data_IF_986089248799
#
_entry.id   IF_986089248799
#
_cell.length_a   1.000
_cell.length_b   1.000
_cell.length_c   1.000
_cell.angle_alpha   90.00
_cell.angle_beta   90.00
_cell.angle_gamma   90.00
#
_symmetry.space_group_name_H-M   'P 1'
#
loop_
_entity.id
_entity.type
_entity.pdbx_description
1 polymer ?
#
# COMPACT_ATOMS: atom_id res chain seq x y z
N UNK A 1 -21.22 16.28 4.90
CA UNK A 1 -20.06 15.11 4.45
C UNK A 1 -20.43 14.57 3.55
N UNK A 2 -19.21 14.58 2.74
CA UNK A 2 -19.27 13.45 1.41
C UNK A 2 -19.15 12.27 1.80
N UNK A 3 -19.79 11.12 1.46
CA UNK A 3 -20.19 9.95 1.74
C UNK A 3 -18.95 9.20 0.96
N UNK A 4 -17.54 8.96 1.74
CA UNK A 4 -16.25 8.76 1.14
C UNK A 4 -16.16 7.32 1.83
N UNK A 5 -15.96 6.07 0.60
CA UNK A 5 -15.37 4.98 0.60
C UNK A 5 -14.10 4.63 0.32
N UNK A 6 -13.57 3.75 1.16
CA UNK A 6 -12.36 3.64 0.79
C UNK A 6 -12.43 1.44 0.63
N UNK A 7 -11.10 1.24 -0.50
CA UNK A 7 -10.89 -0.23 -0.46
C UNK A 7 -9.91 -0.73 -0.22
N UNK A 8 -9.17 -1.58 0.03
CA UNK A 8 -7.93 -2.29 -0.23
C UNK A 8 -7.94 -4.06 -0.14
N UNK A 9 -6.82 -4.38 -0.73
CA UNK A 9 -7.13 -5.92 -0.11
C UNK A 9 -5.66 -6.19 0.41
N UNK A 10 -5.87 -7.13 1.27
CA UNK A 10 -4.61 -8.07 2.18
C UNK A 10 -4.38 -9.05 2.47
N UNK A 11 -3.51 -10.01 2.27
CA UNK A 11 -3.71 -11.42 2.81
C UNK A 11 -3.28 -11.44 4.60
N UNK A 12 -3.76 -12.94 5.29
CA UNK A 12 -3.47 -12.73 6.66
C UNK A 12 -2.00 -12.09 7.19
N UNK A 13 -0.80 -12.06 6.12
CA UNK A 13 0.48 -12.00 6.66
C UNK A 13 0.75 -10.19 6.56
N UNK A 14 -0.58 -9.39 6.15
CA UNK A 14 -0.59 -8.67 6.15
C UNK A 14 -1.28 -7.62 6.98
N UNK A 15 -2.04 -8.50 7.62
CA UNK A 15 -3.10 -8.04 8.76
C UNK A 15 -2.48 -6.83 9.28
N UNK A 16 -1.57 -6.99 10.16
CA UNK A 16 -0.79 -5.80 11.19
C UNK A 16 -1.46 -4.29 9.94
N UNK A 17 -0.65 -4.41 9.00
CA UNK A 17 -0.48 -3.17 8.16
C UNK A 17 -1.53 -2.80 8.07
N UNK A 18 -2.74 -4.04 7.20
CA UNK A 18 -4.13 -3.67 6.70
C UNK A 18 -4.78 -2.70 8.33
N UNK A 19 -4.92 -3.67 9.36
CA UNK A 19 -5.78 -3.02 10.58
C UNK A 19 -4.65 -1.59 10.87
N UNK A 20 -3.29 -1.37 11.17
CA UNK A 20 -3.03 -0.20 10.86
C UNK A 20 -3.40 1.12 10.35
N UNK A 21 -3.71 1.10 8.29
CA UNK A 21 -4.47 1.09 7.49
C UNK A 21 -6.07 2.05 8.14
N UNK A 22 -6.59 0.91 8.68
CA UNK A 22 -8.21 0.85 9.08
C UNK A 22 -7.91 2.04 10.46
N UNK A 23 -7.11 1.72 11.75
CA UNK A 23 -7.31 2.29 12.95
C UNK A 23 -6.81 3.84 12.63
N UNK A 24 -5.54 4.16 11.42
CA UNK A 24 -5.68 5.28 11.03
C UNK A 24 -6.58 6.50 10.29
N UNK A 25 -7.63 5.68 9.27
CA UNK A 25 -8.48 5.98 8.96
C UNK A 25 -9.88 6.29 9.87
N UNK A 26 -9.61 5.62 10.51
CA UNK A 26 -10.99 5.91 11.62
C UNK A 26 -10.61 7.09 12.74
N UNK A 27 -9.23 7.43 12.76
CA UNK A 27 -8.84 9.09 13.40
C UNK A 27 -9.26 9.94 12.74
N UNK A 28 -8.48 9.83 11.20
CA UNK A 28 -8.37 10.86 10.45
C UNK A 28 -9.77 10.95 9.43
N UNK A 29 -10.21 9.87 9.41
CA UNK A 29 -11.72 10.54 8.27
C UNK A 29 -12.78 9.47 9.31
N UNK A 30 -13.06 10.18 10.28
CA UNK A 30 -14.05 9.14 10.44
C UNK A 30 -15.50 9.28 10.36
N UNK A 31 -16.34 8.10 10.21
CA UNK A 31 -17.66 7.75 9.40
C UNK A 31 -17.54 7.51 8.13
N UNK A 32 -16.10 7.18 7.71
CA UNK A 32 -15.97 6.46 6.39
C UNK A 32 -15.79 5.16 6.37
N UNK A 33 -16.16 3.90 5.77
CA UNK A 33 -15.87 2.66 6.03
C UNK A 33 -14.90 2.12 4.63
N UNK A 34 -14.11 0.86 5.13
CA UNK A 34 -13.50 0.84 4.39
C UNK A 34 -13.21 -0.77 4.21
N UNK A 35 -13.51 -1.01 2.60
CA UNK A 35 -14.04 -2.36 2.14
C UNK A 35 -12.52 -3.27 1.65
N UNK A 36 -12.41 -4.65 2.70
CA UNK A 36 -11.32 -4.79 2.72
C UNK A 36 -11.67 -6.56 1.77
N UNK A 37 -10.92 -6.86 0.64
CA UNK A 37 -10.83 -7.90 0.05
C UNK A 37 -10.13 -8.65 0.36
N UNK A 38 -10.27 -9.99 1.20
CA UNK A 38 -9.22 -10.59 2.04
C UNK A 38 -8.76 -12.12 1.09
N UNK A 39 -7.32 -11.94 0.43
CA UNK A 39 -6.94 -12.56 -0.13
C UNK A 39 -6.97 -14.42 0.34
N UNK A 40 -7.24 -14.90 1.67
CA UNK A 40 -7.09 -15.86 2.16
C UNK A 40 -8.09 -16.13 3.48
N UNK A 41 -8.82 -17.16 3.18
CA UNK A 41 -10.02 -17.19 3.93
C UNK A 41 -9.34 -16.95 5.53
N UNK A 42 -7.78 -17.21 6.25
CA UNK A 42 -7.61 -16.84 7.34
C UNK A 42 -7.85 -15.40 7.42
N UNK A 43 -7.56 -14.30 6.51
CA UNK A 43 -7.57 -12.95 6.53
C UNK A 43 -9.12 -12.80 6.79
N UNK A 44 -10.24 -13.32 6.54
CA UNK A 44 -11.29 -13.06 6.66
C UNK A 44 -12.11 -13.62 7.97
N UNK A 45 -12.16 -14.73 7.93
CA UNK A 45 -11.52 -14.72 9.62
C UNK A 45 -11.50 -14.32 10.71
N UNK A 46 -10.13 -13.74 10.79
CA UNK A 46 -9.82 -12.86 11.45
C UNK A 46 -10.69 -11.69 11.41
N UNK A 47 -10.78 -10.84 10.35
CA UNK A 47 -11.42 -9.56 10.64
C UNK A 47 -12.65 -9.77 10.48
N UNK A 48 -13.65 -10.71 10.32
CA UNK A 48 -15.08 -11.14 10.48
C UNK A 48 -14.96 -11.38 12.01
N UNK A 49 -14.51 -11.82 13.03
CA UNK A 49 -14.10 -12.41 14.40
C UNK A 49 -13.89 -10.85 15.24
N UNK A 50 -12.68 -10.14 14.42
CA UNK A 50 -13.09 -8.50 15.08
C UNK A 50 -13.97 -7.61 15.78
N UNK A 51 -14.93 -8.19 14.34
CA UNK A 51 -16.36 -7.20 14.17
C UNK A 51 -16.56 -5.64 14.31
N UNK A 52 -15.36 -4.91 13.06
CA UNK A 52 -14.76 -4.15 13.64
C UNK A 52 -15.37 -2.62 13.36
N UNK A 53 -16.13 -1.42 13.69
CA UNK A 53 -16.82 -0.89 12.80
C UNK A 53 -16.49 -0.17 11.88
N UNK A 54 -17.29 -0.26 10.63
CA UNK A 54 -17.45 0.37 9.50
C UNK A 54 -16.26 -0.38 8.37
N UNK A 55 -15.26 -1.32 9.01
CA UNK A 55 -14.61 -2.14 8.43
C UNK A 55 -15.69 -3.49 7.88
N UNK A 56 -15.41 -3.72 6.33
CA UNK A 56 -16.50 -4.64 5.62
C UNK A 56 -15.45 -5.25 5.12
N UNK A 57 -15.10 -6.85 5.38
CA UNK A 57 -14.45 -7.91 4.79
C UNK A 57 -15.36 -8.57 3.41
N UNK A 58 -14.53 -9.13 2.46
CA UNK A 58 -14.87 -9.70 1.62
C UNK A 58 -13.85 -11.12 1.11
N UNK A 59 -14.71 -12.32 0.88
CA UNK A 59 -13.83 -13.08 1.16
C UNK A 59 -13.68 -13.48 -0.89
N UNK A 60 -12.22 -13.49 -1.08
CA UNK A 60 -11.57 -13.78 -2.46
C UNK A 60 -12.63 -14.36 -3.37
N UNK A 61 -13.27 -15.81 -3.06
CA UNK A 61 -14.06 -16.46 -3.79
C UNK A 61 -15.27 -16.03 -3.95
N UNK A 62 -15.81 -14.75 -2.93
CA UNK A 62 -17.24 -14.07 -3.75
C UNK A 62 -16.79 -12.95 -4.66
N UNK A 63 -16.06 -12.44 -4.39
CA UNK A 63 -15.35 -11.84 -5.41
C UNK A 63 -14.78 -12.30 -6.54
N UNK A 64 -14.59 -13.00 -6.62
CA UNK A 64 -13.85 -14.17 -7.92
C UNK A 64 -15.74 -14.91 -8.46
N UNK A 65 -16.59 -14.91 -8.19
CA UNK A 65 -17.84 -15.44 -8.59
C UNK A 65 -18.18 -14.26 -9.20
N UNK A 66 -18.37 -13.05 -8.11
CA UNK A 66 -18.99 -11.64 -9.03
C UNK A 66 -18.08 -11.00 -10.27
N UNK A 67 -17.25 -11.30 -10.55
CA UNK A 67 -15.74 -11.30 -11.36
C UNK A 67 -15.34 -12.43 -12.42
N UNK A 68 -16.06 -13.41 -13.04
CA UNK A 68 -15.29 -14.66 -13.62
C UNK A 68 -14.03 -14.18 -14.44
N UNK A 69 -14.08 -12.91 -15.16
CA UNK A 69 -12.85 -12.92 -16.44
C UNK A 69 -11.79 -12.48 -15.10
N UNK A 70 -11.56 -11.91 -14.09
CA UNK A 70 -10.61 -11.89 -12.96
C UNK A 70 -10.16 -12.78 -12.62
N UNK A 71 -11.35 -13.89 -12.48
CA UNK A 71 -10.82 -14.96 -11.72
C UNK A 71 -9.96 -15.89 -12.91
N UNK A 72 -10.39 -16.06 -13.96
CA UNK A 72 -9.90 -16.58 -15.12
C UNK A 72 -8.41 -16.07 -15.50
N UNK A 73 -8.18 -15.25 -14.65
CA UNK A 73 -6.37 -14.99 -14.75
C UNK A 73 -5.78 -15.55 -13.99
N UNK A 74 -6.27 -16.05 -12.65
CA UNK A 74 -5.37 -16.65 -11.78
C UNK A 74 -4.36 -17.65 -12.29
N UNK A 75 -4.61 -18.46 -12.69
CA UNK A 75 -3.50 -19.73 -13.66
C UNK A 75 -2.38 -19.40 -14.36
N UNK A 76 -2.52 -18.00 -15.25
CA UNK A 76 -1.63 -17.30 -15.78
C UNK A 76 -1.09 -16.46 -15.45
N UNK A 77 -1.04 -16.19 -14.23
CA UNK A 77 -0.32 -15.38 -12.94
C UNK A 77 0.63 -16.01 -11.83
N UNK A 78 1.35 -14.86 -11.24
CA UNK A 78 1.90 -15.12 -10.14
C UNK A 78 0.75 -14.37 -9.10
N UNK A 79 0.97 -14.96 -7.75
CA UNK A 79 -0.01 -14.47 -6.81
C UNK A 79 -0.05 -12.70 -6.90
N UNK A 80 1.34 -12.60 -7.18
CA UNK A 80 1.89 -11.05 -7.08
C UNK A 80 0.79 -9.72 -8.44
N UNK A 81 0.96 -10.86 -9.55
CA UNK A 81 0.35 -10.40 -10.93
C UNK A 81 -0.93 -10.44 -10.28
N UNK A 82 -1.42 -11.23 -9.85
CA UNK A 82 -2.99 -11.51 -9.95
C UNK A 82 -3.23 -10.71 -8.69
N UNK A 83 -2.58 -10.38 -7.52
CA UNK A 83 -2.70 -9.31 -7.03
C UNK A 83 -3.44 -7.72 -7.37
N UNK A 84 -1.87 -7.56 -8.34
CA UNK A 84 -2.59 -6.48 -9.21
C UNK A 84 -3.71 -6.50 -9.70
N UNK A 85 -3.76 -7.33 -10.63
CA UNK A 85 -4.82 -7.35 -11.36
C UNK A 85 -6.08 -7.40 -10.34
N UNK A 86 -6.44 -7.73 -9.58
CA UNK A 86 -6.99 -7.13 -8.43
C UNK A 86 -7.54 -5.87 -8.38
N UNK A 87 -6.65 -5.15 -8.35
CA UNK A 87 -6.61 -3.65 -7.76
C UNK A 87 -8.05 -2.74 -8.70
N UNK A 88 -8.32 -2.66 -9.60
CA UNK A 88 -9.05 -2.11 -10.18
C UNK A 88 -9.96 -2.91 -10.34
N UNK A 89 -10.35 -4.13 -10.38
CA UNK A 89 -11.61 -4.89 -10.08
C UNK A 89 -12.46 -4.71 -8.91
N UNK A 90 -11.37 -5.03 -8.21
CA UNK A 90 -11.80 -4.74 -6.22
C UNK A 90 -12.80 -3.42 -6.62
N UNK A 91 -11.81 -2.37 -6.87
CA UNK A 91 -12.57 -0.93 -6.72
C UNK A 91 -13.88 -0.75 -7.35
N UNK A 92 -13.82 -1.56 -8.82
CA UNK A 92 -14.98 -1.46 -9.40
C UNK A 92 -16.20 -2.10 -8.85
N UNK A 93 -16.06 -3.52 -7.94
CA UNK A 93 -17.31 -4.40 -7.38
C UNK A 93 -17.29 -3.32 -6.01
N UNK A 94 -16.83 -2.48 -5.64
CA UNK A 94 -17.00 -1.90 -4.73
C UNK A 94 -17.77 -0.32 -4.84
N UNK A 95 -17.58 0.31 -6.29
CA UNK A 95 -17.93 1.37 -6.78
C UNK A 95 -20.04 0.56 -7.10
N UNK A 96 -20.26 -0.43 -7.49
CA UNK A 96 -21.51 -1.07 -7.63
C UNK A 96 -22.04 -1.39 -6.66
N UNK A 97 -21.24 -1.77 -5.28
CA UNK A 97 -21.78 -2.14 -4.14
C UNK A 97 -22.41 -0.80 -3.51
N UNK A 98 -21.99 0.06 -3.25
CA UNK A 98 -22.08 1.26 -2.58
C UNK A 98 -22.33 2.29 -3.39
N UNK A 99 -23.90 2.21 -3.72
CA UNK A 99 -24.68 3.01 -4.69
C UNK A 99 -24.14 4.65 -4.22
N UNK A 100 -24.97 4.83 -3.14
CA UNK A 100 -24.43 6.07 -2.21
C UNK A 100 -23.32 6.86 -2.17
N UNK A 101 -22.25 5.65 -2.09
CA UNK A 101 -20.82 6.54 -1.96
C UNK A 101 -20.98 7.73 -2.95
N UNK A 102 -19.82 8.73 -2.69
CA UNK A 102 -19.70 10.12 -3.67
C UNK A 102 -17.96 9.83 -4.25
N UNK A 103 -17.25 9.05 -3.73
CA UNK A 103 -15.80 8.80 -3.98
C UNK A 103 -15.80 7.18 -3.68
N UNK A 104 -15.17 6.34 -4.18
CA UNK A 104 -14.75 4.87 -3.68
C UNK A 104 -13.08 5.47 -3.87
N UNK A 105 -12.21 5.02 -3.62
CA UNK A 105 -10.78 5.31 -3.12
C UNK A 105 -10.23 3.81 -2.61
N UNK A 106 -9.11 3.17 -3.58
CA UNK A 106 -8.18 2.12 -3.88
C UNK A 106 -7.05 2.97 -2.81
N UNK A 107 -6.55 2.03 -1.80
CA UNK A 107 -5.49 2.33 -1.07
C UNK A 107 -5.14 1.11 -0.59
N UNK A 108 -3.64 1.26 -1.23
CA UNK A 108 -2.57 0.19 -0.61
C UNK A 108 -2.75 0.10 0.80
N UNK A 109 -1.95 -1.48 1.21
CA UNK A 109 -2.85 -1.55 2.93
C UNK A 109 -1.30 -1.44 3.34
N UNK A 110 -0.22 -0.51 2.93
CA UNK A 110 0.81 -0.26 4.02
C UNK A 110 0.39 1.50 3.87
N UNK A 111 -0.20 2.01 3.72
CA UNK A 111 -0.70 3.18 3.68
C UNK A 111 -0.92 3.53 5.42
N UNK A 112 -0.22 4.81 6.39
CA UNK A 112 -0.96 4.98 7.52
C UNK A 112 -0.92 6.86 7.22
N UNK A 113 -1.87 7.08 8.12
CA UNK A 113 -2.25 8.81 8.23
C UNK A 113 -2.40 9.10 9.49
N UNK A 114 -1.82 10.28 9.09
CA UNK A 114 -1.60 11.00 10.30
C UNK A 114 -2.54 12.41 10.48
N UNK A 115 -3.30 13.38 9.13
CA UNK A 115 -3.98 13.75 9.38
C UNK A 115 -5.35 13.61 8.13
N UNK A 116 -6.30 14.45 8.19
CA UNK A 116 -7.37 14.11 7.74
C UNK A 116 -7.04 14.47 6.22
N UNK A 117 -7.85 13.55 4.97
CA UNK A 117 -7.86 13.14 4.04
C UNK A 117 -8.01 14.39 3.11
N UNK A 118 -9.63 15.29 3.68
CA UNK A 118 -10.16 16.48 3.24
C UNK A 118 -9.60 17.43 2.83
N UNK A 119 -8.05 17.77 3.12
CA UNK A 119 -7.00 18.65 2.09
C UNK A 119 -7.40 18.05 0.34
N UNK A 120 -7.06 16.22 0.35
CA UNK A 120 -7.24 15.91 -0.82
C UNK A 120 -8.12 16.24 -2.02
N UNK A 121 -9.45 15.78 -1.13
CA UNK A 121 -10.86 16.10 -1.12
C UNK A 121 -11.11 17.53 -2.02
N UNK A 122 -10.55 18.17 -1.26
CA UNK A 122 -11.03 19.42 -1.45
C UNK A 122 -10.09 19.78 -3.14
N UNK A 123 -8.93 19.42 -3.29
CA UNK A 123 -8.75 19.27 -4.63
C UNK A 123 -9.21 18.78 -6.02
N UNK A 124 -10.31 17.86 -5.33
CA UNK A 124 -11.16 16.82 -6.54
C UNK A 124 -12.19 17.42 -6.43
N UNK A 125 -12.96 18.64 -6.35
CA UNK A 125 -13.98 19.18 -6.81
C UNK A 125 -14.13 19.40 -8.14
N UNK A 126 -15.11 19.22 -8.62
CA UNK A 126 -15.38 19.11 -10.14
C UNK A 126 -15.02 17.75 -11.02
N UNK A 127 -13.88 16.89 -10.12
CA UNK A 127 -13.35 15.90 -10.79
C UNK A 127 -14.26 14.72 -10.55
N UNK A 128 -14.05 13.33 -11.62
CA UNK A 128 -14.26 12.05 -11.66
C UNK A 128 -13.42 11.19 -11.30
N UNK A 129 -11.84 11.71 -11.55
CA UNK A 129 -11.30 10.36 -11.57
C UNK A 129 -9.55 11.06 -10.67
N UNK A 130 -9.32 10.38 -9.88
CA UNK A 130 -8.09 10.80 -9.07
C UNK A 130 -6.94 10.14 -8.97
N UNK A 131 -5.76 10.52 -9.68
CA UNK A 131 -4.59 9.79 -9.68
C UNK A 131 -2.88 10.42 -9.09
N UNK A 132 -2.21 9.77 -8.29
CA UNK A 132 -1.42 10.24 -7.43
C UNK A 132 0.01 10.22 -8.09
N UNK A 133 0.72 11.17 -8.46
CA UNK A 133 2.08 10.99 -8.42
C UNK A 133 3.45 10.14 -7.70
N UNK A 134 4.08 9.50 -8.09
CA UNK A 134 5.38 9.12 -7.66
C UNK A 134 5.79 10.25 -6.56
N UNK A 135 5.99 11.79 -7.59
CA UNK A 135 7.20 12.43 -7.24
C UNK A 135 8.57 12.16 -6.69
N UNK A 136 9.10 11.00 -7.79
CA UNK A 136 10.08 10.52 -7.61
C UNK A 136 11.69 11.73 -7.55
N UNK A 137 12.53 11.60 -7.04
CA UNK A 137 13.89 12.28 -7.00
C UNK A 137 14.72 12.06 -8.03
N UNK A 138 15.27 13.51 -8.69
CA UNK A 138 16.03 13.12 -9.38
C UNK A 138 16.93 11.96 -9.07
N UNK A 139 17.48 11.51 -8.45
CA UNK A 139 18.19 10.26 -8.56
C UNK A 139 17.34 8.98 -8.57
N UNK A 140 16.09 9.23 -8.75
CA UNK A 140 15.56 7.81 -8.70
C UNK A 140 14.32 8.31 -10.55
N UNK A 141 15.02 9.01 -10.77
CA UNK A 141 14.10 8.70 -12.27
C UNK A 141 13.91 7.85 -13.26
N UNK A 142 15.00 6.85 -13.12
CA UNK A 142 14.50 5.73 -14.03
C UNK A 142 13.73 4.96 -13.76
N UNK A 143 13.13 5.21 -12.61
CA UNK A 143 11.65 4.29 -11.79
C UNK A 143 10.86 5.14 -12.67
N UNK A 144 10.54 6.23 -13.71
CA UNK A 144 9.54 6.37 -13.96
C UNK A 144 9.05 5.52 -14.94
N UNK A 145 9.69 4.73 -15.58
CA UNK A 145 9.23 3.32 -16.32
C UNK A 145 8.43 2.37 -15.92
N UNK A 146 8.13 2.22 -14.61
CA UNK A 146 7.07 1.72 -13.71
C UNK A 146 6.30 2.15 -13.75
N UNK A 147 5.88 3.20 -14.05
CA UNK A 147 4.61 4.61 -13.76
C UNK A 147 4.87 5.77 -12.97
N UNK A 148 4.66 6.99 -13.56
CA UNK A 148 4.54 8.51 -12.95
C UNK A 148 3.62 7.95 -11.77
N UNK A 149 2.23 7.38 -11.81
CA UNK A 149 1.65 7.33 -10.80
C UNK A 149 1.80 5.85 -9.79
N UNK A 150 1.57 6.31 -8.97
CA UNK A 150 0.89 5.08 -7.61
C UNK A 150 0.10 4.65 -7.71
N UNK A 151 -0.51 3.72 -7.67
CA UNK A 151 -1.70 3.12 -7.48
C UNK A 151 -2.44 3.25 -5.85
N UNK A 152 -0.75 3.34 -4.91
CA UNK A 152 -1.41 3.41 -3.78
C UNK A 152 -2.37 4.18 -3.00
N UNK A 153 -2.75 5.12 -3.86
CA UNK A 153 -3.88 6.13 -4.03
C UNK A 153 -4.82 6.08 -5.17
N UNK A 154 -5.81 5.72 -5.41
CA UNK A 154 -6.65 5.80 -6.63
C UNK A 154 -8.03 6.31 -6.25
N UNK A 155 -8.86 7.19 -6.74
CA UNK A 155 -10.17 7.47 -6.66
C UNK A 155 -10.98 7.71 -7.47
N UNK A 156 -12.32 7.14 -6.82
CA UNK A 156 -12.92 7.20 -8.48
C UNK A 156 -14.34 7.74 -7.89
N UNK A 157 -14.80 9.02 -8.78
CA UNK A 157 -16.15 9.48 -8.07
C UNK A 157 -17.66 7.95 -8.71
N UNK A 158 -18.69 8.35 -8.25
CA UNK A 158 -19.43 7.21 -8.52
C UNK A 158 -20.25 7.97 -9.40
N UNK A 159 -20.13 8.11 -10.42
CA UNK A 159 -20.59 8.87 -11.68
C UNK A 159 -20.11 8.33 -12.63
N UNK A 160 -20.73 8.20 -14.15
CA UNK A 160 -20.41 8.02 -15.29
C UNK A 160 -18.98 7.83 -15.56
N UNK A 161 -18.31 8.95 -15.68
CA UNK A 161 -16.54 8.69 -15.82
C UNK A 161 -16.09 8.37 -15.33
N UNK A 162 -15.96 8.32 -13.98
CA UNK A 162 -15.26 7.69 -12.53
C UNK A 162 -15.08 6.34 -12.43
N UNK A 163 -16.53 5.69 -13.28
CA UNK A 163 -16.91 4.30 -13.38
C UNK A 163 -16.29 3.83 -15.07
N UNK A 164 -16.23 4.85 -15.76
CA UNK A 164 -15.59 4.34 -17.05
C UNK A 164 -14.34 4.21 -16.93
N UNK A 165 -13.66 5.12 -16.29
CA UNK A 165 -11.84 4.91 -16.10
C UNK A 165 -11.76 3.95 -15.55
N UNK A 166 -12.14 3.23 -14.16
CA UNK A 166 -12.04 2.30 -13.62
C UNK A 166 -12.39 0.71 -14.35
N UNK A 167 -13.54 0.33 -14.57
CA UNK A 167 -13.88 -0.07 -16.20
C UNK A 167 -12.97 -0.38 -17.24
N UNK A 168 -12.08 0.40 -17.72
CA UNK A 168 -11.38 0.40 -18.61
C UNK A 168 -10.28 -0.05 -17.87
N UNK A 169 -9.40 0.63 -16.81
CA UNK A 169 -8.61 0.39 -16.27
C UNK A 169 -8.35 -1.37 -15.86
N UNK A 170 -9.66 -1.98 -15.17
CA UNK A 170 -9.73 -3.21 -15.00
C UNK A 170 -9.74 -4.06 -16.39
N UNK A 171 -10.56 -3.61 -17.53
CA UNK A 171 -10.12 -4.32 -18.74
C UNK A 171 -8.89 -4.67 -19.50
N UNK A 172 -7.74 -3.62 -19.16
CA UNK A 172 -6.82 -3.59 -19.60
C UNK A 172 -5.69 -4.69 -18.34
N UNK A 173 -5.80 -4.10 -17.12
CA UNK A 173 -5.30 -5.80 -16.19
C UNK A 173 -5.77 -7.23 -16.26
N UNK A 174 -7.59 -7.15 -16.85
CA UNK A 174 -7.65 -8.50 -17.44
C UNK A 174 -6.59 -9.04 -18.60
N UNK A 175 -6.70 -8.48 -19.60
CA UNK A 175 -6.06 -8.18 -20.62
C UNK A 175 -3.81 -8.74 -20.24
N UNK A 176 -3.71 -7.84 -19.45
CA UNK A 176 -2.41 -7.74 -19.22
C UNK A 176 -1.88 -7.16 -17.88
N UNK A 177 -1.57 -7.56 -17.22
CA UNK A 177 -0.79 -6.58 -15.89
C UNK A 177 0.26 -8.13 -15.28
N UNK A 178 1.60 -7.96 -15.37
CA UNK A 178 2.63 -8.23 -15.13
C UNK A 178 3.91 -7.89 -14.46
N UNK A 179 4.63 -8.26 -13.77
CA UNK A 179 5.46 -7.61 -12.73
C UNK A 179 6.95 -7.82 -13.64
N UNK A 180 6.11 -7.11 -14.74
CA UNK A 180 8.23 -6.52 -15.73
C UNK A 180 7.53 -5.81 -16.63
N UNK A 181 8.51 -4.71 -16.86
CA UNK A 181 7.91 -3.55 -17.86
C UNK A 181 8.09 -4.46 -19.44
N UNK A 182 7.10 -4.33 -19.88
CA UNK A 182 6.75 -4.42 -21.49
C UNK A 182 6.16 -3.60 -22.58
N UNK A 183 7.13 -2.31 -22.81
CA UNK A 183 6.62 -1.25 -23.89
C UNK A 183 6.30 0.21 -22.39
N UNK A 184 5.21 0.46 -22.34
CA UNK A 184 4.45 1.19 -21.62
C UNK A 184 3.66 0.47 -20.27
N UNK A 185 3.89 -0.75 -20.35
CA UNK A 185 2.80 -1.55 -19.51
C UNK A 185 3.82 -2.19 -18.09
N UNK A 186 3.30 -1.65 -17.10
CA UNK A 186 4.22 -2.42 -15.99
C UNK A 186 2.82 -2.77 -14.39
N UNK A 187 2.40 -4.19 -14.68
CA UNK A 187 1.51 -4.08 -13.24
C UNK A 187 0.23 -3.44 -13.73
N UNK A 188 -0.66 -3.15 -12.48
CA UNK A 188 -1.77 -2.46 -12.81
C UNK A 188 -1.74 -0.76 -12.86
N UNK A 189 -0.16 -0.09 -12.91
CA UNK A 189 0.31 1.18 -12.36
C UNK A 189 0.49 1.43 -13.71
N UNK A 190 1.37 1.23 -14.49
CA UNK A 190 1.26 1.77 -15.87
C UNK A 190 0.33 2.42 -16.88
N UNK A 191 -0.83 1.91 -16.78
CA UNK A 191 -2.38 2.05 -17.04
C UNK A 191 -2.38 3.70 -16.65
N UNK A 192 -2.06 3.98 -15.46
CA UNK A 192 -2.80 5.24 -15.01
C UNK A 192 -1.92 6.46 -15.81
N UNK A 193 -0.63 5.92 -16.32
CA UNK A 193 -0.11 7.35 -16.93
C UNK A 193 -1.09 7.47 -18.28
N UNK A 194 -1.71 6.81 -18.86
CA UNK A 194 -2.82 7.36 -19.52
C UNK A 194 -4.05 8.29 -19.32
N UNK A 195 -4.12 7.76 -18.00
CA UNK A 195 -5.67 8.32 -17.47
C UNK A 195 -5.94 9.95 -17.84
N UNK A 196 -4.94 10.82 -17.69
CA UNK A 196 -4.99 12.03 -17.82
C UNK A 196 -5.80 12.59 -19.91
N UNK A 197 -4.91 11.92 -20.20
CA UNK A 197 -5.16 11.98 -21.84
C UNK A 197 -6.26 11.11 -22.46
N UNK A 198 -6.60 10.01 -21.76
CA UNK A 198 -7.84 9.70 -22.09
C UNK A 198 -9.43 9.56 -21.68
N UNK A 199 -9.46 10.19 -20.55
CA UNK A 199 -10.44 10.37 -19.54
C UNK A 199 -10.79 11.84 -19.39
N UNK A 200 -12.18 12.05 -19.03
CA UNK A 200 -12.32 13.49 -18.62
C UNK A 200 -12.62 13.76 -17.27
N UNK A 201 -12.17 15.08 -16.37
CA UNK A 201 -12.03 15.24 -15.41
C UNK A 201 -11.12 14.51 -14.14
N UNK A 202 -10.05 14.02 -15.01
CA UNK A 202 -9.15 13.12 -14.32
C UNK A 202 -8.35 14.76 -13.43
N UNK A 203 -8.18 14.24 -12.07
CA UNK A 203 -7.48 15.20 -11.06
C UNK A 203 -6.10 14.63 -11.09
N UNK A 204 -4.91 14.95 -11.52
CA UNK A 204 -3.47 14.72 -10.52
C UNK A 204 -3.49 15.26 -8.82
N UNK A 205 -3.03 14.52 -8.43
CA UNK A 205 -3.10 14.62 -7.09
C UNK A 205 -1.72 15.85 -6.30
N UNK A 206 -1.87 17.13 -6.42
CA UNK A 206 -0.50 17.79 -5.96
C UNK A 206 -0.41 18.29 -5.07
N UNK A 207 -0.96 18.07 -4.01
CA UNK A 207 -1.09 18.00 -1.99
C UNK A 207 0.53 17.20 -1.80
N UNK A 208 1.49 18.13 -1.17
CA UNK A 208 2.95 17.30 -1.19
C UNK A 208 2.74 16.28 0.24
N UNK A 209 1.95 16.48 0.59
CA UNK A 209 0.99 16.02 1.79
C UNK A 209 0.77 14.32 1.69
N UNK A 210 0.02 14.30 0.63
CA UNK A 210 -0.37 12.90 0.30
C UNK A 210 0.63 12.26 -0.47
N UNK A 211 1.00 10.82 -0.02
CA UNK A 211 1.97 10.17 -0.56
C UNK A 211 3.61 10.17 -0.75
N UNK A 212 3.99 10.78 0.80
CA UNK A 212 5.08 10.69 0.90
C UNK A 212 5.60 9.13 1.52
N UNK A 213 6.78 8.45 1.01
CA UNK A 213 7.61 7.87 0.54
C UNK A 213 8.47 7.70 0.69
N UNK A 214 9.32 6.64 0.75
CA UNK A 214 11.11 6.36 0.54
C UNK A 214 11.77 7.27 -0.55
N UNK A 215 10.93 6.81 -1.71
CA UNK A 215 10.77 7.27 -2.86
C UNK A 215 10.71 8.89 -3.30
N UNK A 216 10.59 9.15 -2.55
CA UNK A 216 10.45 10.71 -2.66
C UNK A 216 10.79 11.79 -1.20
N UNK A 217 10.57 11.33 -0.59
CA UNK A 217 10.80 12.47 0.74
C UNK A 217 12.17 13.27 0.91
N UNK A 218 13.11 12.58 0.22
CA UNK A 218 14.00 13.54 -0.31
C UNK A 218 13.97 14.62 -1.13
N UNK A 219 12.58 14.66 -1.38
CA UNK A 219 12.64 16.33 -2.38
C UNK A 219 12.22 17.01 -1.30
N UNK A 220 12.28 16.88 -0.12
CA UNK A 220 11.46 17.91 0.85
C UNK A 220 12.00 17.61 2.15
N UNK A 221 11.76 18.88 3.26
CA UNK A 221 12.45 19.16 4.61
C UNK A 221 11.11 18.24 5.08
N UNK A 222 11.60 17.78 6.18
CA UNK A 222 10.64 16.96 7.20
C UNK A 222 10.83 17.72 8.48
N UNK A 223 10.00 18.00 9.08
CA UNK A 223 9.75 18.90 10.10
C UNK A 223 8.77 18.40 10.98
N UNK A 224 8.99 18.81 12.89
CA UNK A 224 8.24 18.46 13.57
C UNK A 224 7.20 19.64 14.39
N UNK A 225 6.72 20.18 14.23
CA UNK A 225 5.78 21.40 15.03
C UNK A 225 4.20 21.34 15.63
N UNK A 226 3.70 21.63 16.13
CA UNK A 226 2.40 21.65 16.63
C UNK A 226 1.87 20.42 16.91
N UNK A 227 2.81 18.99 17.23
CA UNK A 227 2.38 17.93 17.35
C UNK A 227 1.96 17.33 16.17
N UNK A 228 2.68 18.04 15.10
CA UNK A 228 2.13 17.18 13.26
C UNK A 228 3.75 17.46 12.44
N UNK A 229 3.72 16.44 12.08
CA UNK A 229 4.43 16.18 10.80
C UNK A 229 4.43 17.42 9.53
N UNK A 230 5.42 17.96 9.27
CA UNK A 230 4.82 19.37 8.33
C UNK A 230 6.07 18.92 6.80
N UNK A 231 5.69 19.29 6.04
CA UNK A 231 6.63 19.03 4.82
C UNK A 231 7.03 20.52 4.36
N UNK A 232 8.08 20.75 4.43
CA UNK A 232 8.52 22.26 3.74
C UNK A 232 8.13 23.35 4.67
N UNK A 233 7.86 22.91 5.77
CA UNK A 233 7.48 23.90 6.87
C UNK A 233 5.91 24.44 6.62
N UNK A 234 4.88 24.41 5.94
CA UNK A 234 4.09 24.62 5.57
C UNK A 234 2.88 23.23 5.36
N UNK A 235 2.91 22.86 5.15
CA UNK A 235 2.33 21.30 4.46
C UNK A 235 2.45 19.95 5.53
N UNK A 236 1.02 19.71 6.74
CA UNK A 236 1.04 18.65 6.94
C UNK A 236 0.95 17.37 6.31
N UNK A 237 1.99 16.47 6.87
CA UNK A 237 1.73 15.19 6.52
C UNK A 237 0.78 14.51 6.44
N UNK A 238 -0.13 14.20 5.77
CA UNK A 238 -1.72 13.13 5.16
C UNK A 238 -1.45 11.97 5.26
N UNK A 239 -0.71 11.16 4.10
CA UNK A 239 -0.60 10.33 5.04
C UNK A 239 0.95 9.62 4.17
N UNK A 240 1.76 8.75 4.95
CA UNK A 240 2.69 8.02 4.47
C UNK A 240 2.87 7.00 3.83
N UNK A 241 3.29 6.34 2.61
CA UNK A 241 3.59 5.16 2.53
C UNK A 241 4.44 4.52 2.70
N UNK A 242 4.53 3.32 3.37
CA UNK A 242 5.15 2.46 4.36
C UNK A 242 6.15 1.43 3.70
N UNK A 243 5.47 1.43 2.06
CA UNK A 243 6.49 0.38 1.16
C UNK A 243 7.91 0.04 1.64
N UNK A 244 8.07 -1.02 1.61
CA UNK A 244 9.26 -2.13 1.71
C UNK A 244 9.51 -2.06 3.40
N UNK A 245 8.95 -1.95 4.39
CA UNK A 245 8.77 -1.96 5.98
C UNK A 245 8.54 -3.95 5.84
N UNK A 246 9.87 -4.17 6.69
CA UNK A 246 9.93 -5.74 7.04
C UNK A 246 9.89 -5.61 8.49
N UNK A 247 9.43 -7.02 8.66
CA UNK A 247 8.88 -7.38 9.91
C UNK A 247 9.87 -8.74 9.89
N UNK A 248 10.88 -8.76 11.18
CA UNK A 248 11.69 -9.89 11.48
C UNK A 248 11.23 -10.32 12.92
N UNK A 249 11.63 -11.35 13.06
CA UNK A 249 11.54 -11.65 14.87
C UNK A 249 12.90 -11.03 16.09
N UNK A 250 12.10 -10.10 16.31
CA UNK A 250 12.59 -8.86 17.10
C UNK A 250 12.99 -7.62 16.14
N UNK A 251 12.51 -7.26 15.09
CA UNK A 251 12.76 -6.55 14.59
C UNK A 251 11.86 -5.62 13.60
N UNK A 252 12.34 -4.94 13.15
CA UNK A 252 11.45 -3.87 11.87
C UNK A 252 12.61 -3.54 11.03
N UNK A 253 12.63 -2.99 9.95
CA UNK A 253 14.01 -2.57 9.09
C UNK A 253 13.35 -2.27 7.50
N UNK A 254 13.73 -0.83 7.55
CA UNK A 254 13.28 -0.12 6.46
C UNK A 254 14.31 0.18 5.37
N UNK A 255 14.59 -1.02 4.30
CA UNK A 255 15.13 -1.36 3.40
C UNK A 255 14.76 -0.59 2.27
N UNK A 256 13.64 0.20 2.06
CA UNK A 256 13.25 1.08 1.03
C UNK A 256 14.34 2.61 0.83
N UNK A 257 14.51 2.67 2.17
CA UNK A 257 15.21 4.15 2.43
C UNK A 257 16.60 4.05 1.97
N UNK A 258 16.99 3.17 1.82
CA UNK A 258 18.33 2.29 1.39
C UNK A 258 18.20 2.14 -0.21
N UNK A 259 17.70 1.39 -0.54
CA UNK A 259 17.05 1.26 -1.98
C UNK A 259 16.87 2.71 -2.87
N UNK A 260 16.19 3.79 -2.36
CA UNK A 260 15.70 4.57 -2.90
C UNK A 260 17.02 5.67 -2.85
N UNK A 261 17.77 5.96 -1.50
CA UNK A 261 19.08 6.45 -1.39
C UNK A 261 18.26 7.92 -0.74
N UNK A 262 17.01 7.50 -0.04
CA UNK A 262 16.21 8.47 1.13
C UNK A 262 16.88 8.57 2.31
N UNK A 263 16.58 9.78 2.76
CA UNK A 263 17.76 10.73 3.71
C UNK A 263 16.64 10.12 4.98
N UNK A 264 17.27 9.99 6.22
CA UNK A 264 16.37 9.17 7.21
C UNK A 264 16.99 9.88 8.48
N UNK A 265 16.45 10.74 8.82
CA UNK A 265 16.56 11.66 9.84
C UNK A 265 16.46 11.05 10.88
N UNK A 266 16.28 11.52 12.38
CA UNK A 266 15.73 12.23 14.00
C UNK A 266 14.56 11.87 13.94
N UNK A 267 13.79 12.93 13.16
CA UNK A 267 12.29 13.24 13.18
C UNK A 267 11.56 12.25 12.36
N UNK A 268 12.13 11.89 11.32
CA UNK A 268 11.25 10.96 10.25
C UNK A 268 11.14 9.70 11.08
N UNK A 269 12.54 9.07 12.04
CA UNK A 269 12.51 7.86 12.43
C UNK A 269 11.47 8.24 13.54
N UNK A 270 11.35 9.44 14.54
CA UNK A 270 10.82 9.69 15.82
C UNK A 270 9.19 9.87 15.20
N UNK A 271 8.77 10.21 14.61
CA UNK A 271 7.20 10.79 14.37
C UNK A 271 7.07 10.79 12.93
N UNK A 272 7.71 10.04 11.91
CA UNK A 272 7.08 9.38 11.07
C UNK A 272 6.80 7.32 11.32
N UNK A 273 8.16 6.89 11.35
CA UNK A 273 8.17 5.22 11.64
C UNK A 273 7.53 4.76 12.68
N UNK A 274 8.06 5.57 14.06
CA UNK A 274 7.95 5.09 15.44
C UNK A 274 6.43 4.80 15.59
N UNK A 275 5.16 6.12 15.17
CA UNK A 275 3.87 6.07 15.79
C UNK A 275 3.65 4.86 14.89
N UNK A 276 4.08 4.64 13.42
CA UNK A 276 3.60 3.08 12.52
C UNK A 276 4.42 2.09 13.20
N UNK A 277 5.18 1.77 13.88
CA UNK A 277 5.76 0.67 14.07
C UNK A 277 5.04 0.23 15.72
N UNK A 278 5.24 1.33 16.77
CA UNK A 278 3.75 1.06 17.78
C UNK A 278 2.93 0.63 17.26
N UNK A 279 2.08 1.34 16.55
CA UNK A 279 0.48 0.76 15.92
C UNK A 279 1.02 -0.54 15.58
N UNK A 280 1.64 -1.18 14.97
CA UNK A 280 1.63 -2.73 14.02
C UNK A 280 1.68 -3.29 15.66
N UNK A 281 2.86 -3.01 16.13
CA UNK A 281 3.32 -3.83 17.73
C UNK A 281 1.91 -4.17 18.45
N UNK A 282 1.23 -2.92 19.00
CA UNK A 282 -0.20 -3.08 19.50
C UNK A 282 -0.92 -3.80 18.46
N UNK A 283 -0.99 -3.80 17.07
CA UNK A 283 -2.01 -4.73 17.24
C UNK A 283 -1.56 -6.22 16.70
N UNK A 284 -0.27 -6.07 16.45
CA UNK A 284 0.22 -7.76 16.71
C UNK A 284 0.15 -8.34 18.23
N UNK A 285 0.09 -7.65 19.23
CA UNK A 285 -0.25 -8.24 20.52
C UNK A 285 -1.66 -8.70 20.52
N UNK A 286 -2.33 -7.60 20.07
CA UNK A 286 -4.22 -7.78 20.40
C UNK A 286 -4.51 -9.31 19.56
N UNK A 287 -4.12 -9.48 18.23
CA UNK A 287 -4.44 -10.70 17.11
C UNK A 287 -3.53 -11.84 17.07
N UNK A 288 -2.67 -11.52 17.87
CA UNK A 288 -1.53 -12.39 18.35
C UNK A 288 -2.03 -13.81 18.50
N UNK A 289 -2.89 -14.35 19.58
CA UNK A 289 -3.25 -15.38 20.39
C UNK A 289 -4.32 -15.61 18.83
N UNK A 290 -4.97 -14.85 17.89
CA UNK A 290 -5.66 -15.56 16.87
C UNK A 290 -4.88 -16.20 15.58
N UNK A 291 -3.84 -15.11 15.52
CA UNK A 291 -2.56 -15.88 14.58
C UNK A 291 -1.80 -16.85 14.61
N UNK A 292 -1.37 -17.42 15.92
CA UNK A 292 -0.85 -18.49 16.23
C UNK A 292 -1.05 -19.76 15.80
N UNK A 293 -2.07 -19.66 14.73
CA UNK A 293 -1.80 -21.31 13.99
C UNK A 293 -1.82 -21.65 12.20
N UNK A 294 -1.14 -20.51 12.10
CA UNK A 294 -0.33 -20.88 10.76
C UNK A 294 0.93 -20.99 10.87
N UNK A 295 1.63 -22.31 10.96
CA UNK A 295 2.84 -22.71 10.38
C UNK A 295 3.27 -22.23 9.33
N UNK A 296 4.74 -21.45 9.44
CA UNK A 296 5.27 -20.81 8.48
C UNK A 296 6.27 -21.95 8.04
N UNK A 297 5.91 -23.04 7.10
CA UNK A 297 6.86 -24.26 6.83
C UNK A 297 7.50 -23.40 5.46
N UNK A 298 8.29 -23.40 5.95
CA UNK A 298 9.29 -22.87 4.93
C UNK A 298 8.98 -23.92 3.80
N UNK A 299 8.88 -23.02 2.06
CA UNK A 299 8.90 -23.99 1.58
C UNK A 299 9.95 -24.83 0.84
N UNK A 300 10.52 -25.74 1.15
CA UNK A 300 11.38 -26.99 0.92
C UNK A 300 11.50 -27.02 -0.35
N UNK A 301 12.05 -26.24 -1.21
CA UNK A 301 12.25 -26.50 -2.12
C UNK A 301 13.43 -27.54 -2.18
N UNK A 302 13.19 -28.45 -2.66
CA UNK A 302 14.09 -30.25 -2.57
C UNK A 302 14.72 -29.81 -4.06
N UNK A 303 15.95 -28.77 -4.29
CA UNK A 303 16.62 -28.77 -5.51
C UNK A 303 17.99 -29.29 -5.53
N UNK A 304 18.48 -30.13 -5.99
CA UNK A 304 19.88 -30.50 -6.15
C UNK A 304 20.12 -28.87 -6.32
N UNK A 305 21.19 -28.26 -5.30
CA UNK A 305 21.69 -27.00 -5.24
C UNK A 305 23.01 -27.59 -6.10
N UNK A 306 23.21 -26.52 -6.79
CA UNK A 306 24.77 -26.45 -7.62
C UNK A 306 25.40 -25.64 -6.97
N UNK A 307 26.88 -25.99 -6.76
CA UNK A 307 27.52 -25.28 -6.32
C UNK A 307 27.78 -24.02 -6.48
N UNK A 308 27.33 -23.42 -7.43
CA UNK A 308 27.45 -21.98 -7.96
C UNK A 308 26.33 -21.01 -7.48
N UNK A 309 25.18 -21.96 -7.30
CA UNK A 309 23.85 -21.07 -6.84
C UNK A 309 24.50 -21.52 -5.27
N UNK A 310 24.52 -22.32 -4.67
CA UNK A 310 24.84 -22.17 -2.94
C UNK A 310 26.02 -21.25 -2.69
N UNK A 311 27.27 -21.12 -3.52
CA UNK A 311 28.00 -20.42 -3.33
C UNK A 311 27.64 -18.30 -3.87
N UNK A 312 26.81 -19.07 -4.44
CA UNK A 312 26.23 -17.08 -4.86
C UNK A 312 24.87 -16.94 -3.85
N UNK A 313 24.48 -17.77 -3.30
CA UNK A 313 23.46 -18.25 -2.00
C UNK A 313 24.43 -17.30 -1.03
N UNK A 314 25.40 -17.92 0.00
CA UNK A 314 26.08 -17.39 0.52
C UNK A 314 26.49 -16.18 0.69
N UNK A 315 26.83 -15.48 -0.67
CA UNK A 315 27.56 -14.16 -0.97
C UNK A 315 26.72 -13.31 -0.49
N UNK A 316 25.37 -13.55 -1.52
CA UNK A 316 23.88 -12.33 -0.61
C UNK A 316 24.43 -12.64 0.55
N UNK A 317 23.75 -13.90 1.34
CA UNK A 317 23.48 -13.81 2.59
C UNK A 317 24.36 -12.86 3.42
N UNK A 318 25.40 -12.88 3.30
CA UNK A 318 27.06 -12.57 3.96
C UNK A 318 26.60 -10.72 3.31
N UNK A 319 26.20 -10.85 2.23
CA UNK A 319 26.18 -8.76 1.66
C UNK A 319 24.61 -8.56 3.07
N UNK A 320 23.27 -9.05 2.75
CA UNK A 320 22.41 -8.85 3.63
C UNK A 320 23.14 -8.50 5.28
N UNK A 321 23.85 -9.65 5.55
CA UNK A 321 24.53 -9.15 6.62
C UNK A 321 24.79 -8.15 7.27
N UNK A 322 25.86 -7.59 6.02
CA UNK A 322 26.45 -6.35 6.50
C UNK A 322 25.40 -5.42 6.00
N UNK A 323 24.51 -5.55 4.95
CA UNK A 323 23.88 -3.85 5.03
C UNK A 323 22.40 -4.29 5.98
N UNK A 324 22.40 -5.48 6.89
CA UNK A 324 21.83 -5.33 7.79
C UNK A 324 22.54 -4.15 9.26
N UNK A 325 23.90 -4.63 9.47
CA UNK A 325 24.51 -3.99 10.49
C UNK A 325 24.39 -2.57 10.05
N UNK A 326 24.54 -2.06 8.82
CA UNK A 326 24.65 -0.81 8.44
C UNK A 326 23.31 -0.01 8.58
N UNK A 327 22.44 -0.63 8.13
CA UNK A 327 21.12 -0.09 8.22
C UNK A 327 20.89 -0.16 10.38
N UNK A 328 21.70 -1.10 10.82
CA UNK A 328 21.52 -0.49 12.60
C UNK A 328 22.18 0.36 13.12
N UNK A 329 23.56 0.52 12.40
CA UNK A 329 24.27 1.48 12.57
C UNK A 329 23.68 2.64 11.61
N UNK A 330 23.09 3.01 11.08
CA UNK A 330 22.30 4.16 10.46
C UNK A 330 20.86 4.45 10.79
N UNK A 331 20.42 3.69 12.18
CA UNK A 331 19.16 3.66 12.65
C UNK A 331 17.81 3.44 12.02
N UNK A 332 17.93 2.47 10.86
CA UNK A 332 17.00 2.22 10.10
C UNK A 332 16.75 0.86 10.20
N UNK A 333 16.66 0.39 11.93
CA UNK A 333 15.82 -0.93 12.14
C UNK A 333 15.31 -0.14 13.62
N UNK A 334 14.19 -0.82 14.17
CA UNK A 334 13.90 -0.98 15.20
C UNK A 334 13.89 -1.99 15.64
N UNK A 335 14.50 -2.07 17.08
CA UNK A 335 14.59 -3.08 18.27
C UNK A 335 13.50 -3.45 18.64
N UNK A 336 12.82 -4.53 18.74
CA UNK A 336 11.62 -4.83 19.83
C UNK A 336 12.38 -5.73 20.66
N UNK A 337 12.26 -5.03 22.09
CA UNK A 337 12.06 -6.06 23.29
C UNK A 337 10.51 -5.57 24.22
N UNK A 338 10.68 -7.04 24.51
CA UNK A 338 9.07 -6.40 25.30
C UNK A 338 7.91 -6.01 24.67
N UNK A 339 7.77 -6.21 23.51
CA UNK A 339 6.60 -5.41 23.04
C UNK A 339 6.94 -3.75 22.64
N UNK A 340 8.19 -3.59 22.81
CA UNK A 340 8.59 -1.99 22.87
C UNK A 340 9.07 -1.61 21.59
N UNK A 341 9.01 -1.04 20.78
CA UNK A 341 10.07 -0.84 19.69
C UNK A 341 11.64 0.36 20.61
N UNK A 342 12.20 0.28 20.29
CA UNK A 342 13.67 1.11 20.00
C UNK A 342 14.27 1.29 19.20
#
# INVERSE_FOLDING_TARGET
>A
MANRVYCTYFDHRYLSRGLALYHSLRRHAPGSRLWVLCLTDECYRTLASLDLPDLIPRRLAEFEAADPEVAATRPTRSALEYYFTCSPAWMLFVLKCELSAEWVTYLDGDLFFFESPDAIFRELEGSAVAIIPHRYTAKNSRRLRFGIYNVGWVGARNDPDGIEAVTWWRAKCVEWCHDYVDGDRFADQGYLNSFPSRFRRVKIIENIGANLAPWNIGKYRIDFRDDRVMIDTTCPLIFFHFQGLKRGLGWFIFNNHRVYRAPFSGDVRKHVYKPYVDELLAIESSIGPILQVSDVKPHRRSAVIDLGQYLAGMARGLRNRVFQLLDMMTGRVFLVLRGTAY
#
